data_IF_703045758609
#
_entry.id   IF_703045758609
#
_cell.length_a   1.000
_cell.length_b   1.000
_cell.length_c   1.000
_cell.angle_alpha   90.00
_cell.angle_beta   90.00
_cell.angle_gamma   90.00
#
_symmetry.space_group_name_H-M   'P 1'
#
loop_
_entity.id
_entity.type
_entity.pdbx_description
1 polymer ?
#
# COMPACT_ATOMS: atom_id res chain seq x y z
N UNK A 1 -5.36 17.93 7.91
CA UNK A 1 -4.39 17.89 8.63
C UNK A 1 -4.60 17.86 10.05
N UNK A 2 -5.63 18.48 10.53
CA UNK A 2 -6.12 19.24 12.05
C UNK A 2 -6.35 17.63 12.85
N UNK A 3 -6.91 17.29 12.03
CA UNK A 3 -7.51 15.39 12.23
C UNK A 3 -6.51 14.66 12.79
N UNK A 4 -6.01 14.84 11.64
CA UNK A 4 -4.14 14.03 11.72
C UNK A 4 -3.28 14.07 12.99
N UNK A 5 -3.37 15.84 13.35
CA UNK A 5 -2.52 16.35 13.78
C UNK A 5 -2.72 15.68 15.65
N UNK A 6 -4.56 16.24 15.53
CA UNK A 6 -5.44 15.62 16.89
C UNK A 6 -5.25 13.82 17.13
N UNK A 7 -5.10 12.82 16.48
CA UNK A 7 -4.70 11.60 16.53
C UNK A 7 -3.40 11.44 16.78
N UNK A 8 -2.66 12.02 16.46
CA UNK A 8 -1.25 11.63 17.02
C UNK A 8 -1.27 11.76 18.43
N UNK A 9 -1.82 12.65 19.09
CA UNK A 9 -2.05 13.03 20.62
C UNK A 9 -2.65 11.85 21.32
N UNK A 10 -3.23 10.77 20.50
CA UNK A 10 -3.98 9.38 21.48
C UNK A 10 -2.75 7.98 20.78
N UNK A 11 -3.14 7.24 22.14
CA UNK A 11 -2.29 6.09 22.30
C UNK A 11 -2.75 4.99 21.66
N UNK A 12 -3.85 4.82 21.19
CA UNK A 12 -4.59 4.25 19.84
C UNK A 12 -4.43 4.71 18.76
N UNK A 13 -4.18 5.70 17.96
CA UNK A 13 -3.68 6.28 16.51
C UNK A 13 -3.26 5.50 15.86
N UNK A 14 -3.52 5.10 14.67
CA UNK A 14 -3.52 4.32 13.55
C UNK A 14 -2.10 5.34 12.85
N UNK A 15 -1.82 6.59 13.58
CA UNK A 15 -0.85 7.55 13.11
C UNK A 15 0.38 7.65 13.86
N UNK A 16 1.52 7.10 13.83
CA UNK A 16 2.64 7.34 14.88
C UNK A 16 3.31 7.89 13.95
N UNK A 17 4.80 8.91 14.68
CA UNK A 17 5.80 9.53 14.07
C UNK A 17 7.12 9.43 15.81
N UNK A 18 7.87 9.05 15.00
CA UNK A 18 9.06 8.85 16.49
C UNK A 18 9.43 10.37 16.44
N UNK A 19 9.48 10.76 17.24
CA UNK A 19 10.23 11.84 18.18
C UNK A 19 11.31 12.88 17.30
N UNK A 20 12.34 11.52 17.38
CA UNK A 20 13.60 11.31 16.65
C UNK A 20 13.36 11.88 15.11
N UNK A 21 12.62 11.62 14.86
CA UNK A 21 12.41 12.18 13.49
C UNK A 21 12.71 13.49 13.19
N UNK A 22 12.15 14.04 14.18
CA UNK A 22 11.93 15.54 14.60
C UNK A 22 12.85 16.29 14.46
N UNK A 23 13.69 15.55 14.74
CA UNK A 23 15.54 16.02 14.64
C UNK A 23 16.21 16.09 13.01
N UNK A 24 15.96 15.29 12.28
CA UNK A 24 16.36 15.22 10.87
C UNK A 24 15.90 16.09 9.67
N UNK A 25 16.96 16.74 9.12
CA UNK A 25 16.86 17.57 8.17
C UNK A 25 15.60 16.85 7.01
N UNK A 26 15.86 15.95 6.76
CA UNK A 26 15.25 15.38 5.45
C UNK A 26 14.10 14.74 5.98
N UNK A 27 13.79 14.72 7.26
CA UNK A 27 12.43 14.13 7.57
C UNK A 27 11.18 15.31 7.66
N UNK A 28 11.88 16.36 8.21
CA UNK A 28 11.30 17.88 8.33
C UNK A 28 11.30 18.40 6.88
N UNK A 29 11.92 18.24 6.16
CA UNK A 29 11.89 18.86 4.54
C UNK A 29 10.73 17.89 3.93
N UNK A 30 10.89 16.80 4.34
CA UNK A 30 10.14 15.96 3.38
C UNK A 30 8.65 16.06 3.80
N UNK A 31 7.93 16.34 5.51
CA UNK A 31 6.81 16.75 5.83
C UNK A 31 6.26 18.03 5.35
N UNK A 32 7.44 19.38 5.49
CA UNK A 32 7.37 20.67 4.59
C UNK A 32 6.43 20.45 3.37
N UNK A 33 7.50 19.71 2.76
CA UNK A 33 6.85 19.34 0.94
C UNK A 33 5.45 18.88 1.07
N UNK A 34 5.39 18.01 1.93
CA UNK A 34 4.23 17.07 1.97
C UNK A 34 2.80 18.31 2.57
N UNK A 35 2.67 18.92 3.15
CA UNK A 35 2.12 20.21 3.90
C UNK A 35 1.72 21.11 3.16
N UNK A 36 2.74 21.65 1.86
CA UNK A 36 2.57 22.58 1.10
C UNK A 36 1.81 21.70 -0.45
N UNK A 37 1.54 20.68 -0.17
CA UNK A 37 0.72 19.74 -1.76
C UNK A 37 -0.28 19.43 -0.69
N UNK A 38 -0.99 19.62 1.22
CA UNK A 38 -2.53 18.92 1.30
C UNK A 38 -2.74 20.06 0.96
N UNK A 39 -3.42 20.59 -0.44
CA UNK A 39 -4.44 21.03 -0.76
C UNK A 39 -5.13 20.48 -2.06
N UNK A 40 -6.26 21.24 -2.23
CA UNK A 40 -7.72 20.37 -3.35
C UNK A 40 -7.11 20.03 -4.67
N UNK A 41 -6.34 21.38 -4.71
CA UNK A 41 -5.57 21.39 -6.15
C UNK A 41 -4.67 19.99 -6.39
N UNK A 42 -3.47 20.09 -5.79
CA UNK A 42 -3.04 18.97 -6.06
C UNK A 42 -3.08 17.48 -5.24
N UNK A 43 -4.12 17.44 -4.29
CA UNK A 43 -4.47 15.85 -4.36
C UNK A 43 -5.37 15.78 -5.35
N UNK A 44 -6.23 16.52 -6.45
CA UNK A 44 -7.09 16.21 -7.37
C UNK A 44 -5.85 15.52 -8.84
N UNK A 45 -4.81 16.43 -8.77
CA UNK A 45 -3.70 16.22 -9.51
C UNK A 45 -3.27 14.73 -9.53
N UNK A 46 -2.68 14.84 -8.42
CA UNK A 46 -2.27 13.23 -7.82
C UNK A 46 -3.24 11.94 -7.93
N UNK A 47 -4.50 12.32 -7.70
CA UNK A 47 -5.58 11.29 -7.94
C UNK A 47 -5.71 11.01 -9.69
N UNK A 48 -5.75 12.45 -10.30
CA UNK A 48 -5.64 11.90 -12.04
C UNK A 48 -4.64 11.07 -11.98
N UNK A 49 -3.16 11.23 -11.69
CA UNK A 49 -1.92 10.83 -11.75
C UNK A 49 -2.18 9.47 -11.61
N UNK A 50 -2.68 9.06 -10.52
CA UNK A 50 -2.58 7.73 -9.51
C UNK A 50 -3.63 6.94 -10.42
N UNK A 51 -4.75 7.31 -10.84
CA UNK A 51 -5.87 6.73 -11.45
C UNK A 51 -5.36 6.07 -13.08
N UNK A 52 -4.40 7.18 -13.30
CA UNK A 52 -3.85 7.13 -14.93
C UNK A 52 -2.92 5.73 -14.52
N UNK A 53 -1.62 6.01 -13.83
CA UNK A 53 -0.79 4.81 -13.40
C UNK A 53 -1.24 3.17 -13.13
N UNK A 54 -2.86 3.31 -12.66
CA UNK A 54 -3.54 2.07 -11.92
C UNK A 54 -4.06 1.71 -12.93
N UNK A 55 -4.78 2.36 -14.22
CA UNK A 55 -5.97 1.90 -15.17
C UNK A 55 -5.95 0.45 -15.74
N UNK A 56 -3.87 -0.07 -16.05
CA UNK A 56 -3.55 -1.01 -16.56
C UNK A 56 -3.61 -2.66 -15.98
N UNK A 57 -3.35 -1.92 -14.11
CA UNK A 57 -2.99 -2.80 -13.03
C UNK A 57 -4.32 -4.12 -13.21
N UNK A 58 -5.04 -4.23 -13.33
CA UNK A 58 -5.61 -5.60 -13.69
C UNK A 58 -5.62 -6.50 -15.06
N UNK A 59 -5.58 -5.49 -16.28
CA UNK A 59 -4.62 -6.25 -17.30
C UNK A 59 -3.55 -6.74 -16.95
N UNK A 60 -2.42 -6.26 -16.40
CA UNK A 60 -1.04 -6.63 -16.16
C UNK A 60 -1.49 -7.66 -15.17
N UNK A 61 -2.18 -7.72 -14.21
CA UNK A 61 -1.76 -8.85 -13.58
C UNK A 61 -2.73 -10.23 -14.19
N UNK A 62 -3.62 -10.42 -15.14
CA UNK A 62 -4.15 -11.02 -16.15
C UNK A 62 -2.83 -11.27 -17.52
N UNK A 63 -2.19 -10.90 -17.51
CA UNK A 63 -1.08 -10.81 -17.98
C UNK A 63 0.31 -11.74 -17.60
N UNK A 64 0.70 -10.97 -16.48
CA UNK A 64 1.41 -12.02 -15.42
C UNK A 64 0.48 -13.83 -15.43
N UNK A 65 -0.52 -14.01 -15.11
CA UNK A 65 -0.73 -14.90 -15.02
C UNK A 65 -0.68 -16.11 -16.08
N UNK A 66 -1.10 -14.99 -17.55
CA UNK A 66 -1.06 -15.72 -18.88
C UNK A 66 0.37 -16.12 -19.43
N UNK A 67 1.25 -15.14 -18.68
CA UNK A 67 2.76 -15.45 -18.42
C UNK A 67 3.38 -16.84 -18.01
N UNK A 68 2.41 -17.37 -17.24
CA UNK A 68 2.88 -18.49 -16.30
C UNK A 68 3.32 -18.20 -14.80
N UNK A 69 2.93 -16.88 -14.64
CA UNK A 69 3.87 -16.39 -12.86
C UNK A 69 2.36 -16.83 -12.07
N UNK A 70 2.64 -17.89 -11.07
CA UNK A 70 1.57 -18.30 -10.60
C UNK A 70 1.89 -17.48 -9.32
N UNK A 71 0.87 -17.59 -8.51
CA UNK A 71 0.66 -16.68 -7.05
C UNK A 71 -1.15 -16.84 -6.69
N UNK A 72 -1.27 -16.31 -5.32
CA UNK A 72 -2.92 -16.63 -5.12
C UNK A 72 -3.32 -14.72 -5.24
N UNK A 73 -4.50 -15.05 -5.55
CA UNK A 73 -5.24 -14.10 -6.08
C UNK A 73 -6.86 -14.58 -5.73
N UNK A 74 -7.89 -13.32 -5.23
CA UNK A 74 -8.97 -13.64 -5.30
C UNK A 74 -9.90 -12.41 -6.00
N UNK A 75 -10.91 -12.25 -6.46
CA UNK A 75 -11.44 -11.82 -7.13
C UNK A 75 -12.83 -11.31 -6.60
N UNK A 76 -12.91 -11.23 -5.03
CA UNK A 76 -13.83 -11.00 -4.22
C UNK A 76 -14.71 -9.52 -3.76
N UNK A 77 -13.44 -8.59 -4.54
CA UNK A 77 -14.18 -7.03 -4.51
C UNK A 77 -13.26 -6.78 -3.00
N UNK A 78 -13.91 -5.48 -2.40
CA UNK A 78 -12.96 -4.41 -1.24
C UNK A 78 -14.29 -3.98 -0.74
N UNK A 79 -14.99 -4.46 0.04
CA UNK A 79 -16.17 -3.84 0.92
C UNK A 79 -15.50 -2.70 1.91
N UNK A 80 -15.95 -1.42 1.56
CA UNK A 80 -15.61 -0.43 2.82
C UNK A 80 -16.86 -0.39 4.26
N UNK A 81 -16.48 -0.74 5.29
CA UNK A 81 -17.21 -0.51 6.25
C UNK A 81 -17.34 0.57 6.99
N UNK A 82 -18.67 1.34 7.26
CA UNK A 82 -18.57 2.51 8.55
C UNK A 82 -19.58 1.84 9.16
N UNK A 83 -19.09 2.51 11.14
CA UNK A 83 -20.01 2.85 12.01
C UNK A 83 -20.90 3.72 12.21
N UNK A 84 -20.38 4.95 10.93
CA UNK A 84 -21.12 6.34 11.07
C UNK A 84 -21.91 6.45 9.55
N UNK A 85 -23.57 6.87 9.40
CA UNK A 85 -23.82 7.02 8.54
C UNK A 85 -23.55 8.34 7.70
N UNK A 86 -23.62 9.25 8.63
CA UNK A 86 -22.79 10.82 7.97
C UNK A 86 -21.23 10.80 7.57
N UNK A 87 -20.57 9.74 8.39
CA UNK A 87 -19.37 9.97 7.75
C UNK A 87 -19.11 8.72 6.82
N UNK A 88 -19.42 7.91 6.23
CA UNK A 88 -19.90 7.19 4.88
C UNK A 88 -20.32 7.86 3.82
N UNK A 89 -21.68 8.78 3.88
CA UNK A 89 -22.46 9.82 3.27
C UNK A 89 -21.10 10.52 2.59
N UNK A 90 -20.31 11.16 3.70
CA UNK A 90 -19.33 12.49 3.03
C UNK A 90 -18.33 11.81 2.30
N UNK A 91 -17.69 10.44 2.98
CA UNK A 91 -16.61 9.77 2.44
C UNK A 91 -17.14 9.19 1.00
N UNK A 92 -18.36 8.55 1.01
CA UNK A 92 -18.79 8.37 -0.81
C UNK A 92 -19.20 9.79 -1.46
N UNK A 93 -19.38 10.66 -1.20
CA UNK A 93 -19.66 11.86 -1.85
C UNK A 93 -18.26 11.93 -2.32
N UNK A 94 -17.66 12.29 -2.16
CA UNK A 94 -15.76 12.48 -2.41
C UNK A 94 -14.74 11.79 -2.94
N UNK A 95 -15.75 10.48 -3.03
CA UNK A 95 -15.43 9.31 -4.15
C UNK A 95 -15.57 9.65 -5.58
N UNK A 96 -16.72 10.47 -5.96
CA UNK A 96 -17.80 10.63 -7.54
C UNK A 96 -16.54 11.06 -8.02
N UNK A 97 -15.36 11.39 -7.91
CA UNK A 97 -14.23 12.26 -9.41
C UNK A 97 -14.02 10.50 -9.58
N UNK A 98 -13.97 9.72 -9.03
CA UNK A 98 -12.90 8.36 -9.36
C UNK A 98 -13.75 7.56 -10.34
N UNK A 99 -15.17 7.43 -10.52
CA UNK A 99 -16.18 7.02 -11.36
C UNK A 99 -15.70 7.33 -12.76
N UNK A 100 -15.04 8.86 -13.07
CA UNK A 100 -14.38 8.91 -14.12
C UNK A 100 -13.36 8.48 -14.69
N UNK A 101 -12.75 7.65 -13.49
CA UNK A 101 -11.42 6.79 -13.90
C UNK A 101 -11.69 5.77 -14.55
N UNK A 102 -13.35 4.80 -14.31
CA UNK A 102 -13.58 3.88 -14.76
C UNK A 102 -14.09 2.78 -13.49
N UNK A 103 -13.54 3.30 -12.56
CA UNK A 103 -14.01 2.95 -11.13
C UNK A 103 -15.69 2.66 -11.02
N UNK A 104 -16.08 1.26 -10.87
CA UNK A 104 -17.41 1.14 -10.07
C UNK A 104 -17.39 0.45 -9.06
N UNK A 105 -17.89 1.58 -8.23
CA UNK A 105 -18.93 1.09 -7.11
C UNK A 105 -19.99 0.84 -6.95
N UNK A 106 -20.87 0.31 -6.04
CA UNK A 106 -22.13 -0.36 -5.95
C UNK A 106 -22.67 1.28 -5.08
N UNK A 107 -24.06 1.62 -5.16
CA UNK A 107 -24.62 2.23 -4.32
C UNK A 107 -24.37 2.27 -2.82
N UNK A 108 -24.22 3.26 -2.24
CA UNK A 108 -24.51 3.34 -0.55
C UNK A 108 -25.25 2.18 -0.37
N UNK A 109 -24.90 1.03 0.66
CA UNK A 109 -25.66 -0.04 1.37
C UNK A 109 -25.76 0.52 2.54
N UNK A 110 -26.88 0.15 2.91
CA UNK A 110 -27.23 0.24 4.41
C UNK A 110 -26.80 -0.91 5.14
N UNK A 111 -27.18 -0.72 6.76
CA UNK A 111 -26.38 -1.83 7.82
C UNK A 111 -26.66 -3.19 7.06
N UNK A 112 -28.49 -3.36 7.05
CA UNK A 112 -28.96 -4.73 6.35
C UNK A 112 -28.63 -5.19 5.73
N UNK A 113 -28.39 -4.28 3.99
CA UNK A 113 -27.33 -4.84 2.45
C UNK A 113 -25.82 -5.09 2.40
N UNK A 114 -25.38 -4.18 3.84
CA UNK A 114 -23.84 -4.21 3.56
C UNK A 114 -23.58 -5.73 4.50
N UNK A 115 -24.86 -6.18 5.39
CA UNK A 115 -24.53 -7.70 6.45
C UNK A 115 -24.81 -8.78 5.64
N UNK A 116 -25.84 -8.21 4.71
CA UNK A 116 -26.09 -9.71 3.44
C UNK A 116 -25.08 -9.89 2.83
N UNK A 117 -24.13 -8.88 2.23
CA UNK A 117 -23.14 -9.13 1.37
C UNK A 117 -22.19 -9.49 2.44
N UNK A 118 -21.97 -9.13 3.44
CA UNK A 118 -20.78 -9.66 4.91
C UNK A 118 -21.60 -10.10 6.00
N UNK A 119 -21.87 -11.90 6.08
CA UNK A 119 -22.42 -11.96 7.00
C UNK A 119 -22.05 -11.76 8.25
N UNK A 120 -20.26 -12.11 8.36
CA UNK A 120 -19.27 -11.87 8.91
C UNK A 120 -19.13 -9.99 10.09
N UNK A 121 -20.12 -9.32 9.61
CA UNK A 121 -20.19 -7.93 9.85
C UNK A 121 -21.33 -7.68 11.27
N UNK A 122 -21.26 -7.40 12.74
CA UNK A 122 -21.66 -7.51 13.25
C UNK A 122 -22.87 -6.31 13.31
N UNK A 123 -23.97 -5.90 13.92
CA UNK A 123 -25.40 -4.99 14.18
C UNK A 123 -24.49 -3.53 14.44
N UNK A 124 -23.45 -2.61 14.73
CA UNK A 124 -22.61 -2.02 14.83
C UNK A 124 -22.25 -1.03 13.06
N UNK A 125 -21.84 -1.64 12.69
CA UNK A 125 -22.02 -1.17 10.98
C UNK A 125 -23.47 -0.91 10.67
N UNK A 126 -23.24 0.64 10.61
CA UNK A 126 -24.19 1.57 9.90
C UNK A 126 -24.48 1.25 8.52
N UNK A 127 -23.09 0.80 7.47
CA UNK A 127 -23.47 1.12 5.97
C UNK A 127 -21.81 0.87 5.58
N UNK A 128 -22.21 0.78 4.06
CA UNK A 128 -21.02 0.59 3.29
C UNK A 128 -20.84 1.06 2.11
N UNK A 129 -20.04 0.53 0.99
CA UNK A 129 -20.22 0.35 -0.43
C UNK A 129 -18.88 -0.71 -0.79
N UNK A 130 -19.52 -1.24 -1.63
CA UNK A 130 -18.65 -2.39 -2.52
C UNK A 130 -17.77 -2.34 -3.42
N UNK A 131 -16.38 -2.39 -3.78
CA UNK A 131 -15.52 -2.21 -5.11
C UNK A 131 -15.94 -3.22 -5.49
N UNK A 132 -16.40 -3.99 -6.73
CA UNK A 132 -16.26 -5.50 -7.41
C UNK A 132 -15.14 -5.52 -7.92
N UNK A 133 -14.59 -4.35 -9.00
CA UNK A 133 -14.01 -4.76 -9.33
C UNK A 133 -12.09 -4.87 -8.97
N UNK A 134 -12.07 -4.79 -7.62
CA UNK A 134 -10.59 -4.82 -6.58
C UNK A 134 -10.53 -6.01 -6.53
N UNK A 135 -9.14 -6.48 -6.68
CA UNK A 135 -8.52 -7.92 -6.54
C UNK A 135 -7.57 -7.96 -4.86
N UNK A 136 -7.73 -8.93 -4.53
CA UNK A 136 -6.71 -9.21 -3.45
C UNK A 136 -5.34 -9.67 -3.59
N UNK A 137 -4.24 -9.67 -4.10
CA UNK A 137 -3.07 -10.43 -3.96
C UNK A 137 -2.30 -11.11 -3.09
N UNK A 138 -1.89 -12.14 -2.76
CA UNK A 138 -0.54 -12.34 -1.69
C UNK A 138 0.67 -11.82 -1.94
N UNK A 139 1.17 -10.84 -1.15
CA UNK A 139 2.48 -10.38 -1.70
C UNK A 139 3.88 -11.35 -1.81
N UNK A 140 3.78 -12.13 -1.22
CA UNK A 140 4.86 -13.12 -0.72
C UNK A 140 4.70 -14.28 -1.89
N UNK A 141 3.58 -14.94 -2.44
CA UNK A 141 3.39 -15.70 -3.42
C UNK A 141 3.67 -15.09 -4.72
N UNK A 142 3.33 -13.60 -4.68
CA UNK A 142 3.34 -12.68 -6.28
C UNK A 142 4.68 -12.67 -6.59
N UNK A 143 5.44 -12.24 -5.55
CA UNK A 143 7.21 -12.41 -5.43
C UNK A 143 7.96 -13.81 -6.01
N UNK A 144 7.61 -14.61 -4.97
CA UNK A 144 8.28 -16.02 -5.09
C UNK A 144 7.77 -16.83 -6.85
N UNK A 145 6.13 -16.11 -7.60
CA UNK A 145 5.90 -16.44 -8.75
C UNK A 145 6.79 -15.95 -10.31
N UNK A 146 6.65 -14.39 -9.80
CA UNK A 146 7.80 -13.47 -10.53
C UNK A 146 9.27 -14.31 -10.27
N UNK A 147 9.89 -14.27 -9.22
CA UNK A 147 11.32 -14.43 -9.30
C UNK A 147 11.43 -16.32 -9.83
N UNK A 148 10.52 -17.39 -10.06
CA UNK A 148 10.11 -18.28 -10.63
C UNK A 148 10.02 -18.10 -12.08
N UNK A 149 9.44 -17.27 -12.25
CA UNK A 149 9.40 -16.77 -13.99
C UNK A 149 10.82 -16.16 -14.35
N UNK A 150 11.88 -15.22 -13.60
CA UNK A 150 12.57 -14.55 -14.28
C UNK A 150 13.43 -15.53 -14.00
N UNK A 151 13.73 -16.44 -13.48
CA UNK A 151 15.00 -17.75 -13.48
C UNK A 151 14.88 -18.69 -14.80
N UNK A 152 13.21 -18.77 -15.19
CA UNK A 152 12.66 -19.78 -16.05
C UNK A 152 13.45 -18.66 -17.81
N UNK A 153 13.52 -17.30 -17.41
CA UNK A 153 14.27 -16.59 -18.04
C UNK A 153 15.57 -16.53 -18.17
N UNK A 154 16.33 -16.99 -17.65
CA UNK A 154 17.68 -17.25 -17.39
C UNK A 154 18.40 -15.71 -17.00
N UNK A 155 17.64 -15.05 -16.16
CA UNK A 155 17.42 -13.78 -15.82
C UNK A 155 17.91 -14.00 -14.65
N UNK A 156 19.48 -13.88 -13.96
CA UNK A 156 20.39 -13.62 -13.34
C UNK A 156 19.86 -13.07 -11.90
N UNK A 157 19.49 -13.84 -10.88
CA UNK A 157 18.99 -12.84 -9.54
C UNK A 157 20.13 -13.67 -8.33
N UNK A 158 20.95 -11.98 -8.14
CA UNK A 158 21.96 -11.75 -6.98
C UNK A 158 21.15 -11.83 -5.29
N UNK A 159 21.19 -12.16 -4.43
CA UNK A 159 20.79 -12.34 -3.33
C UNK A 159 22.31 -11.12 -2.35
N UNK A 160 22.19 -9.80 -3.02
CA UNK A 160 23.17 -9.03 -2.85
C UNK A 160 22.63 -7.37 -1.78
N UNK A 161 23.53 -6.71 -1.39
CA UNK A 161 23.11 -5.36 -0.75
C UNK A 161 24.11 -4.71 -1.74
N UNK A 162 23.25 -4.03 -2.75
CA UNK A 162 23.86 -2.53 -3.59
C UNK A 162 24.04 -1.63 -2.50
N UNK A 163 25.47 -1.09 -2.53
CA UNK A 163 25.48 0.04 -2.00
C UNK A 163 25.71 1.51 -2.50
N UNK A 164 25.92 1.31 -3.55
CA UNK A 164 25.71 2.63 -4.45
C UNK A 164 26.03 2.43 -6.17
N UNK A 165 25.84 3.60 -7.13
CA UNK A 165 25.49 3.81 -8.35
C UNK A 165 26.89 4.22 -8.48
N UNK A 166 27.66 3.95 -9.53
CA UNK A 166 28.73 4.88 -10.04
C UNK A 166 27.95 5.11 -11.20
N UNK A 167 28.67 6.37 -11.76
CA UNK A 167 28.65 7.48 -13.25
C UNK A 167 29.84 7.63 -13.65
N UNK A 168 29.57 7.82 -14.99
CA UNK A 168 30.80 7.59 -15.98
C UNK A 168 29.93 9.34 -16.81
N UNK A 169 30.76 10.31 -16.32
CA UNK A 169 29.65 11.89 -17.20
C UNK A 169 28.33 11.58 -16.32
N UNK A 170 26.92 11.40 -17.24
CA UNK A 170 25.96 11.78 -17.12
C UNK A 170 25.23 10.36 -17.29
N UNK A 171 26.04 9.73 -17.18
CA UNK A 171 25.02 8.12 -17.19
C UNK A 171 25.40 7.06 -16.09
N UNK A 172 24.97 6.12 -15.93
CA UNK A 172 25.13 5.43 -14.84
C UNK A 172 25.82 4.35 -15.59
N UNK A 173 26.63 3.99 -15.28
CA UNK A 173 27.98 2.78 -15.38
C UNK A 173 27.98 1.89 -15.00
N UNK A 174 27.70 1.75 -13.51
CA UNK A 174 28.33 0.00 -12.38
C UNK A 174 27.26 0.37 -11.60
N UNK A 175 27.18 -1.19 -10.53
CA UNK A 175 26.54 -0.57 -9.05
C UNK A 175 27.47 -1.30 -8.31
N UNK A 176 27.59 -0.41 -6.95
CA UNK A 176 28.48 -1.96 -6.22
C UNK A 176 27.65 -2.88 -5.29
N UNK A 177 28.06 -3.74 -5.63
CA UNK A 177 27.03 -5.19 -4.56
C UNK A 177 27.97 -5.86 -4.20
N UNK A 178 27.73 -6.61 -3.05
CA UNK A 178 28.42 -7.48 -2.37
C UNK A 178 30.20 -7.33 -2.44
N UNK A 179 30.57 -6.39 -2.10
CA UNK A 179 32.02 -5.76 -2.22
C UNK A 179 32.48 -5.49 -3.18
N UNK A 180 31.97 -5.87 -4.39
CA UNK A 180 32.24 -6.10 -5.75
C UNK A 180 31.66 -4.65 -6.70
N UNK A 181 31.92 -4.25 -7.58
CA UNK A 181 31.73 -3.65 -8.89
C UNK A 181 30.94 -4.29 -9.86
N UNK A 182 29.81 -4.05 -10.21
CA UNK A 182 29.13 -4.96 -11.53
C UNK A 182 28.80 -3.70 -12.57
N UNK A 183 29.37 -3.65 -13.48
CA UNK A 183 29.26 -3.18 -14.72
C UNK A 183 27.57 -3.14 -15.52
N UNK A 184 27.13 -2.03 -15.35
CA UNK A 184 25.98 -1.85 -16.65
C UNK A 184 25.46 -1.32 -17.62
N UNK A 185 25.23 -1.29 -18.40
CA UNK A 185 24.35 -0.19 -19.16
C UNK A 185 23.11 0.97 -19.14
N UNK A 186 22.18 0.52 -18.87
CA UNK A 186 21.02 0.67 -18.09
C UNK A 186 21.12 0.21 -16.29
N UNK A 187 20.44 0.44 -15.52
CA UNK A 187 20.36 0.76 -13.91
C UNK A 187 18.92 1.03 -13.84
N UNK A 188 18.42 0.12 -13.52
CA UNK A 188 16.52 0.56 -12.44
C UNK A 188 16.60 0.69 -11.45
N UNK A 189 16.15 1.39 -10.62
CA UNK A 189 16.40 1.25 -8.92
C UNK A 189 14.92 1.18 -8.33
N UNK A 190 14.44 0.52 -8.09
CA UNK A 190 13.42 -0.38 -7.52
C UNK A 190 13.37 -0.89 -5.93
N UNK A 191 14.24 -0.06 -5.40
CA UNK A 191 14.65 -0.18 -3.72
C UNK A 191 13.54 0.39 -2.77
N UNK A 192 12.08 0.75 -3.32
CA UNK A 192 11.33 1.29 -1.98
C UNK A 192 11.81 2.47 -1.51
N UNK A 193 11.89 1.77 -0.13
CA UNK A 193 11.84 2.69 0.94
C UNK A 193 13.96 3.40 0.87
N UNK A 194 14.58 2.59 0.44
CA UNK A 194 15.90 2.81 0.21
C UNK A 194 16.34 3.24 -1.00
N UNK A 195 15.39 3.59 -1.90
CA UNK A 195 15.79 4.54 -2.92
C UNK A 195 16.73 5.86 -2.86
N UNK A 196 16.05 6.63 -1.63
CA UNK A 196 16.64 8.07 -1.24
C UNK A 196 17.87 7.49 -1.05
N UNK A 197 18.09 6.78 -0.32
CA UNK A 197 19.86 6.55 0.20
C UNK A 197 20.44 6.25 -1.21
N UNK A 198 20.35 5.32 -1.95
CA UNK A 198 20.99 5.03 -3.42
C UNK A 198 20.90 6.43 -4.04
N UNK A 199 20.15 7.10 -3.98
CA UNK A 199 20.12 8.54 -5.36
C UNK A 199 21.02 9.81 -4.97
N UNK A 200 20.98 9.57 -3.78
CA UNK A 200 21.39 11.32 -2.73
C UNK A 200 22.54 11.33 -3.30
N UNK A 201 23.62 10.42 -3.45
CA UNK A 201 25.00 10.95 -3.64
C UNK A 201 25.07 11.51 -5.18
N UNK A 202 23.74 11.03 -6.33
CA UNK A 202 23.89 11.30 -7.49
C UNK A 202 22.95 12.66 -8.29
N UNK A 203 23.12 13.13 -6.94
CA UNK A 203 22.25 14.47 -6.19
C UNK A 203 20.82 14.65 -7.24
N UNK A 204 20.00 13.48 -7.53
CA UNK A 204 19.07 13.11 -7.55
C UNK A 204 17.70 12.66 -6.81
N UNK A 205 17.42 13.91 -5.88
CA UNK A 205 16.55 13.79 -4.67
C UNK A 205 15.75 12.57 -4.88
N UNK A 206 14.61 11.55 -4.50
CA UNK A 206 13.47 11.72 -4.77
C UNK A 206 12.76 11.48 -2.94
N UNK A 207 11.33 12.43 -3.34
CA UNK A 207 11.24 12.80 -1.92
C UNK A 207 10.02 11.29 -1.51
N UNK A 208 10.87 10.29 -1.30
CA UNK A 208 10.31 9.44 -1.04
C UNK A 208 10.44 8.50 0.51
N UNK A 209 9.43 8.52 1.90
CA UNK A 209 10.37 8.10 3.31
C UNK A 209 9.61 6.94 3.78
N UNK A 210 9.64 6.35 4.49
CA UNK A 210 9.69 4.85 5.05
C UNK A 210 8.45 4.85 5.55
N UNK A 211 7.34 4.54 5.75
CA UNK A 211 5.91 4.61 6.53
C UNK A 211 6.53 2.45 6.45
N UNK A 212 6.34 2.43 7.94
CA UNK A 212 6.06 0.78 8.60
C UNK A 212 4.69 0.89 9.24
N UNK A 213 4.44 -0.20 8.29
CA UNK A 213 2.67 -0.72 8.94
C UNK A 213 3.15 -2.04 9.74
N UNK A 214 1.96 -2.57 10.08
CA UNK A 214 1.43 -4.00 10.79
C UNK A 214 0.87 -4.70 10.41
N UNK A 215 1.03 -5.70 10.54
CA UNK A 215 -0.01 -6.76 10.03
C UNK A 215 0.15 -7.99 10.85
N UNK A 216 -1.05 -8.89 11.04
CA UNK A 216 -1.13 -9.82 12.31
C UNK A 216 -1.75 -10.84 11.23
N UNK A 217 -1.43 -12.36 11.08
CA UNK A 217 -2.26 -13.37 10.30
C UNK A 217 -2.29 -14.64 11.50
N UNK A 218 -4.13 -14.16 11.39
CA UNK A 218 -4.85 -15.26 11.77
C UNK A 218 -5.14 -16.68 11.51
N UNK A 219 -4.89 -17.68 11.84
CA UNK A 219 -5.32 -19.13 11.32
C UNK A 219 -6.97 -18.98 11.47
N UNK A 220 -7.81 -18.89 10.56
CA UNK A 220 -9.22 -19.24 10.85
C UNK A 220 -9.96 -20.51 12.09
N UNK A 221 -10.43 -19.86 12.61
CA UNK A 221 -11.00 -20.59 13.77
C UNK A 221 -12.28 -21.43 13.34
N UNK A 222 -13.06 -21.90 13.25
CA UNK A 222 -14.53 -22.72 12.85
C UNK A 222 -15.96 -21.84 13.61
N UNK A 223 -16.39 -20.83 12.31
CA UNK A 223 -16.97 -19.69 13.06
C UNK A 223 -18.17 -20.27 11.86
N UNK A 224 -19.56 -19.36 12.57
CA UNK A 224 -20.79 -20.18 11.51
C UNK A 224 -20.46 -19.11 10.43
N UNK A 225 -20.15 -17.65 10.55
CA UNK A 225 -20.08 -16.91 9.67
C UNK A 225 -18.62 -16.10 9.57
N UNK A 226 -17.95 -17.06 8.41
CA UNK A 226 -16.43 -16.62 8.26
C UNK A 226 -16.15 -15.25 7.41
N UNK A 227 -15.23 -14.31 7.27
CA UNK A 227 -14.79 -13.25 6.94
C UNK A 227 -14.67 -13.95 5.09
N UNK A 228 -15.45 -13.61 4.04
CA UNK A 228 -15.82 -13.89 3.04
C UNK A 228 -15.10 -12.85 2.29
N UNK A 229 -15.19 -11.36 2.14
CA UNK A 229 -14.27 -10.57 1.54
C UNK A 229 -13.33 -9.97 2.01
N UNK A 230 -12.71 -9.43 1.37
CA UNK A 230 -11.40 -8.37 2.12
C UNK A 230 -12.84 -6.94 2.50
N UNK A 231 -12.16 -6.48 3.70
CA UNK A 231 -12.60 -5.67 4.58
C UNK A 231 -12.09 -4.45 4.89
N UNK A 232 -12.62 -3.39 4.72
CA UNK A 232 -11.86 -1.89 4.97
C UNK A 232 -12.67 -1.14 5.92
N UNK A 233 -12.18 -1.36 7.56
CA UNK A 233 -12.97 -0.83 8.46
C UNK A 233 -12.41 0.94 8.55
N UNK A 234 -13.73 1.46 8.11
CA UNK A 234 -13.09 3.09 7.69
C UNK A 234 -12.43 3.56 9.68
N UNK A 235 -13.04 3.07 10.52
CA UNK A 235 -13.00 4.24 11.76
C UNK A 235 -11.89 3.78 12.35
N UNK A 236 -11.24 2.30 12.26
CA UNK A 236 -9.98 1.74 12.70
C UNK A 236 -8.50 2.15 11.45
N UNK A 237 -9.36 2.14 10.50
CA UNK A 237 -8.18 2.48 9.58
C UNK A 237 -7.40 0.69 9.25
N UNK A 238 -7.86 -0.27 9.59
CA UNK A 238 -8.06 -1.83 9.11
C UNK A 238 -8.30 -2.61 8.56
N UNK A 239 -7.46 -3.14 7.87
CA UNK A 239 -8.21 -4.12 6.19
C UNK A 239 -7.92 -5.23 6.86
N UNK A 240 -9.14 -6.12 6.69
CA UNK A 240 -9.13 -7.55 6.90
C UNK A 240 -9.23 -8.23 6.01
N UNK A 241 -8.33 -9.20 5.31
CA UNK A 241 -8.07 -9.80 4.38
C UNK A 241 -8.14 -11.09 4.30
N UNK A 242 -9.25 -12.38 4.17
CA UNK A 242 -9.23 -13.36 3.81
C UNK A 242 -7.83 -14.06 2.66
N UNK A 243 -7.31 -15.02 3.31
CA UNK A 243 -6.16 -15.45 2.33
C UNK A 243 -6.26 -16.79 2.08
N UNK A 244 -5.80 -17.79 1.57
CA UNK A 244 -5.47 -19.27 1.56
C UNK A 244 -5.00 -19.62 3.16
N UNK A 245 -6.02 -20.63 4.05
CA UNK A 245 -5.32 -20.45 4.94
C UNK A 245 -5.21 -19.55 6.10
N UNK A 246 -5.20 -18.45 6.13
CA UNK A 246 -5.24 -17.33 7.20
C UNK A 246 -6.08 -16.33 6.84
N UNK A 247 -6.31 -15.05 8.22
CA UNK A 247 -7.00 -14.18 7.64
C UNK A 247 -6.08 -12.77 8.23
N UNK A 248 -5.85 -11.75 7.46
CA UNK A 248 -4.63 -11.08 7.51
C UNK A 248 -5.32 -9.70 8.10
N UNK A 249 -4.82 -9.30 8.72
CA UNK A 249 -5.61 -7.49 9.78
C UNK A 249 -4.42 -6.63 9.87
N UNK A 250 -4.66 -5.91 9.18
CA UNK A 250 -3.36 -4.97 8.50
C UNK A 250 -3.91 -3.06 8.98
N UNK A 251 -2.98 -2.66 9.54
CA UNK A 251 -3.56 -1.20 9.72
C UNK A 251 -1.87 -0.53 10.27
N UNK A 252 -2.09 0.46 10.99
CA UNK A 252 -1.47 1.63 11.51
C UNK A 252 -0.49 2.49 10.24
N UNK A 253 0.28 3.11 10.47
CA UNK A 253 1.73 3.62 9.86
C UNK A 253 1.87 4.34 10.66
N UNK A 254 3.45 3.62 10.95
CA UNK A 254 4.31 4.38 11.78
C UNK A 254 5.57 4.97 10.89
N UNK A 255 5.94 6.20 11.16
CA UNK A 255 7.07 6.94 11.00
C UNK A 255 8.34 7.19 11.70
N UNK A 256 9.50 5.99 11.55
CA UNK A 256 10.14 5.78 12.52
C UNK A 256 10.97 5.48 11.71
N UNK A 257 11.53 6.04 10.75
CA UNK A 257 13.03 5.29 9.90
C UNK A 257 12.80 3.81 9.03
N UNK A 258 13.64 3.78 8.85
CA UNK A 258 14.29 2.78 8.42
C UNK A 258 14.67 1.76 9.23
N UNK A 259 13.68 0.76 10.21
CA UNK A 259 14.41 -0.25 11.00
C UNK A 259 13.32 -1.31 11.11
N UNK A 260 13.50 -2.62 12.01
CA UNK A 260 12.83 -4.03 12.47
C UNK A 260 12.36 -3.64 13.64
N UNK A 261 12.22 -2.83 14.27
CA UNK A 261 11.91 -2.82 16.09
C UNK A 261 10.26 -2.43 15.46
N UNK A 262 9.84 -3.88 16.69
CA UNK A 262 8.51 -3.49 16.85
C UNK A 262 7.98 -3.06 17.81
N UNK A 263 6.93 -2.09 17.36
CA UNK A 263 6.84 -0.91 19.32
C UNK A 263 5.58 -2.01 19.27
N UNK A 264 5.78 -1.93 20.93
CA UNK A 264 4.52 -2.99 22.01
C UNK A 264 4.08 -1.76 22.13
N UNK A 265 2.55 -1.65 22.53
CA UNK A 265 1.71 -0.75 22.94
C UNK A 265 0.51 -1.33 22.96
#
# INVERSE_FOLDING_TARGET
IATSLRWMLHSDSPLYIDPRLLSQPDFLRWTLQFWQHCNARDYTAGMVATAAFGAQSMALYDALRAAGVEYEEHRDGLVFVYRSAETLAQDYAALEPIRTFGFEMTPMLGSSEVRELEPALSDLVAGGYWLPQERTVRPDTLVQGLRAALLRHDVEIRDVRVTGIETSGNRASAVFAGGGRQPASQIVVAAGAWTAGLLRPLRAPVPVTAGKGYSIDLTPQPVAEPVRRPLYLHETRVAITPLDGMIRLAGTMEFSGINHTLRRE
#
